data_IF_964309800418
#
_entry.id   IF_964309800418
#
_cell.length_a   1.000
_cell.length_b   1.000
_cell.length_c   1.000
_cell.angle_alpha   90.00
_cell.angle_beta   90.00
_cell.angle_gamma   90.00
#
_symmetry.space_group_name_H-M   'P 1'
#
loop_
_entity.id
_entity.type
_entity.pdbx_description
1 polymer ?
#
# COMPACT_ATOMS: atom_id res chain seq x y z
N UNK A 1 -8.65 -23.05 5.51
CA UNK A 1 -9.02 -22.17 4.15
C UNK A 1 -8.47 -21.07 4.23
N UNK A 2 -7.98 -20.49 2.90
CA UNK A 2 -7.41 -19.29 3.24
C UNK A 2 -8.33 -18.53 2.84
N UNK A 3 -8.85 -17.72 3.77
CA UNK A 3 -10.06 -16.26 3.56
C UNK A 3 -8.90 -15.15 3.02
N UNK A 4 -8.89 -15.27 1.81
CA UNK A 4 -8.61 -14.26 1.10
C UNK A 4 -9.74 -13.01 1.19
N UNK A 5 -9.28 -12.24 2.23
CA UNK A 5 -10.40 -11.12 2.47
C UNK A 5 -10.51 -10.14 1.46
N UNK A 6 -11.50 -10.16 0.96
CA UNK A 6 -11.87 -9.02 -0.02
C UNK A 6 -12.42 -8.39 0.84
N UNK A 7 -11.52 -6.95 0.73
CA UNK A 7 -11.90 -5.71 1.56
C UNK A 7 -13.41 -4.75 0.50
N UNK A 8 -14.34 -5.04 1.65
CA UNK A 8 -15.66 -4.31 1.25
C UNK A 8 -15.95 -3.38 0.65
N UNK A 9 -14.80 -2.53 0.27
CA UNK A 9 -14.62 -1.26 -0.49
C UNK A 9 -13.76 -1.50 -1.08
N UNK A 10 -13.27 -0.65 -2.59
CA UNK A 10 -12.61 -0.68 -3.28
C UNK A 10 -10.71 -0.20 -2.46
N UNK A 11 -10.17 -0.83 -2.61
CA UNK A 11 -8.70 -0.20 -1.69
C UNK A 11 -7.80 0.44 -2.51
N UNK A 12 -7.27 1.68 -2.21
CA UNK A 12 -6.99 2.65 -2.94
C UNK A 12 -5.14 2.70 -2.58
N UNK A 13 -4.59 3.07 -3.58
CA UNK A 13 -3.09 3.54 -3.15
C UNK A 13 -3.26 4.78 -2.26
N UNK A 14 -2.70 4.91 -1.37
CA UNK A 14 -2.02 5.66 -0.32
C UNK A 14 -1.39 7.23 -1.47
N UNK A 15 -0.60 6.61 -2.32
CA UNK A 15 0.42 7.88 -2.90
C UNK A 15 -0.87 8.29 -4.24
N UNK A 16 -0.98 7.36 -5.12
CA UNK A 16 -1.57 7.95 -6.44
C UNK A 16 -3.03 7.69 -6.48
N UNK A 17 -3.91 6.85 -5.88
CA UNK A 17 -5.48 6.50 -5.42
C UNK A 17 -5.61 5.39 -6.41
N UNK A 18 -4.78 4.75 -7.44
CA UNK A 18 -4.86 3.64 -8.08
C UNK A 18 -5.55 2.73 -7.78
N UNK A 19 -6.92 2.55 -7.70
CA UNK A 19 -8.08 1.61 -6.75
C UNK A 19 -7.49 -0.15 -7.23
N UNK A 20 -7.92 -1.29 -6.53
CA UNK A 20 -8.43 -1.97 -7.02
C UNK A 20 -9.39 -2.93 -5.98
N UNK A 21 -10.28 -3.81 -6.59
CA UNK A 21 -10.87 -4.71 -5.77
C UNK A 21 -10.56 -5.82 -4.82
N UNK A 22 -9.07 -5.76 -5.15
CA UNK A 22 -8.84 -7.12 -3.90
C UNK A 22 -7.34 -6.75 -4.05
N UNK A 23 -6.62 -7.00 -2.96
CA UNK A 23 -4.77 -6.71 -2.28
C UNK A 23 -4.27 -7.63 -3.20
N UNK A 24 -3.11 -7.19 -4.36
CA UNK A 24 -2.56 -8.02 -5.09
C UNK A 24 -0.97 -8.41 -4.22
N UNK A 25 -0.76 -8.98 -4.48
CA UNK A 25 0.68 -9.80 -4.07
C UNK A 25 1.69 -8.55 -4.05
N UNK A 26 1.67 -8.19 -5.04
CA UNK A 26 2.37 -7.23 -5.62
C UNK A 26 2.47 -5.56 -5.01
N UNK A 27 1.51 -5.13 -3.83
CA UNK A 27 1.19 -4.21 -3.70
C UNK A 27 1.94 -4.14 -2.31
N UNK A 28 2.56 -2.90 -1.73
CA UNK A 28 3.23 -2.68 -0.35
C UNK A 28 2.53 -2.48 1.00
N UNK A 29 2.11 -3.13 1.53
CA UNK A 29 1.56 -2.25 2.92
C UNK A 29 2.89 -1.80 3.82
N UNK A 30 2.46 -0.77 3.80
CA UNK A 30 3.51 0.22 5.36
C UNK A 30 2.58 0.16 6.57
N UNK A 31 3.09 0.62 7.61
CA UNK A 31 2.33 1.45 8.71
C UNK A 31 2.77 2.07 9.19
N UNK A 32 2.21 3.67 8.86
CA UNK A 32 2.39 5.32 9.29
C UNK A 32 1.38 5.09 10.15
N UNK A 33 1.98 6.09 11.30
CA UNK A 33 1.31 6.85 12.77
C UNK A 33 -0.34 5.63 13.38
N UNK A 34 0.25 4.46 12.93
CA UNK A 34 -0.51 3.68 13.33
C UNK A 34 -1.38 2.90 12.39
N UNK A 35 -1.92 3.66 11.51
CA UNK A 35 -2.57 3.15 10.25
C UNK A 35 -1.49 2.61 9.05
N UNK A 36 -2.51 1.35 8.79
CA UNK A 36 -1.97 0.94 7.58
C UNK A 36 -2.25 1.16 6.34
N UNK A 37 -1.33 1.48 5.59
CA UNK A 37 -1.38 2.53 3.88
C UNK A 37 -0.79 1.31 3.35
N UNK A 38 -1.59 1.42 1.78
CA UNK A 38 -1.52 0.21 0.61
C UNK A 38 -0.66 1.05 -0.49
N UNK A 39 0.52 0.60 -0.66
CA UNK A 39 1.16 1.36 -2.41
C UNK A 39 1.00 -0.14 -3.10
N UNK A 40 0.30 0.78 -4.39
CA UNK A 40 0.91 -0.07 -5.29
C UNK A 40 2.28 -0.78 -6.07
N UNK A 41 2.37 -1.18 -7.14
CA UNK A 41 3.47 -1.38 -7.06
C UNK A 41 4.32 -0.74 -7.80
N UNK A 42 4.09 0.19 -8.53
CA UNK A 42 4.51 1.69 -8.93
C UNK A 42 5.05 2.33 -8.26
N UNK A 43 4.12 3.01 -7.24
CA UNK A 43 4.48 3.46 -6.14
C UNK A 43 6.02 3.09 -5.12
N UNK A 44 5.65 1.95 -4.82
CA UNK A 44 6.44 1.18 -4.21
C UNK A 44 7.83 0.84 -4.80
N UNK A 45 7.43 0.30 -6.01
CA UNK A 45 9.39 0.43 -6.60
C UNK A 45 9.90 2.13 -6.43
N UNK A 46 9.19 3.15 -6.71
CA UNK A 46 9.55 4.67 -7.67
C UNK A 46 9.91 4.74 -5.95
N UNK A 47 9.56 4.45 -4.83
CA UNK A 47 10.12 5.16 -3.62
C UNK A 47 10.17 3.90 -2.38
N UNK A 48 11.12 2.85 -2.74
CA UNK A 48 11.37 1.47 -2.19
C UNK A 48 12.55 1.81 -0.78
N UNK A 49 13.53 3.20 -1.35
CA UNK A 49 14.21 3.13 -0.03
C UNK A 49 14.02 4.20 0.80
N UNK A 50 12.85 4.94 0.31
CA UNK A 50 12.19 5.44 1.63
C UNK A 50 11.37 4.55 2.62
N UNK A 51 10.25 3.74 2.15
CA UNK A 51 9.75 2.47 2.60
C UNK A 51 10.52 1.52 3.25
N UNK A 52 11.67 1.24 3.08
CA UNK A 52 12.73 0.69 3.69
C UNK A 52 13.74 1.60 5.13
N UNK A 53 13.36 2.66 4.61
CA UNK A 53 13.91 3.66 5.95
C UNK A 53 12.94 4.32 6.82
N UNK A 54 11.67 3.45 6.66
CA UNK A 54 10.18 3.54 7.31
C UNK A 54 10.30 5.21 7.47
N UNK A 55 10.23 5.80 6.32
CA UNK A 55 10.26 7.27 6.38
C UNK A 55 8.36 7.27 5.66
N UNK A 56 7.63 8.03 6.79
CA UNK A 56 6.42 8.40 5.90
C UNK A 56 5.70 9.28 4.45
N UNK A 57 5.05 8.39 4.16
CA UNK A 57 4.69 9.03 2.99
C UNK A 57 4.49 10.44 2.46
N UNK A 58 4.18 11.07 3.40
CA UNK A 58 4.31 12.60 3.15
C UNK A 58 5.70 12.89 2.93
N UNK A 59 6.98 12.72 3.10
CA UNK A 59 8.13 12.91 3.04
C UNK A 59 8.78 12.38 1.96
N UNK A 60 8.27 12.08 1.02
CA UNK A 60 8.75 11.21 -0.48
C UNK A 60 8.26 11.46 -1.72
#
# INVERSE_FOLDING_TARGET
MNDARIPEAPLACARCGKTTDTLPLTWTCSVENGRREYFCEDCARANIRAIEGRLDSAWW
#
